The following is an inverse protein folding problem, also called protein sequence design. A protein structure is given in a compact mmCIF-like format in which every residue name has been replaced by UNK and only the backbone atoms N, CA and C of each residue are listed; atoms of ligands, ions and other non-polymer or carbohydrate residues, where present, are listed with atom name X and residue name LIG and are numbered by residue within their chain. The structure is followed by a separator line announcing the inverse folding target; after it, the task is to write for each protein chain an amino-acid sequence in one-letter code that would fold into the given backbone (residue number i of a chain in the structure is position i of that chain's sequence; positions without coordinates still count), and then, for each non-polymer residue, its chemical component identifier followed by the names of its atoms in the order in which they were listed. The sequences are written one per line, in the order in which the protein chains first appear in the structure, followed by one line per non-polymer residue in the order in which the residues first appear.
data_IF_153595109331
#
_entry.id   IF_153595109331
#
_cell.length_a   1.000
_cell.length_b   1.000
_cell.length_c   1.000
_cell.angle_alpha   90.00
_cell.angle_beta   90.00
_cell.angle_gamma   90.00
#
_symmetry.space_group_name_H-M   'P 1'
#
loop_
_entity.id
_entity.type
_entity.pdbx_description
1 polymer ?
#
# COMPACT_ATOMS: atom_id res chain seq x y z
N UNK A 1 -5.84 12.22 -15.02
CA UNK A 1 -6.29 13.40 -15.68
C UNK A 1 -7.16 14.25 -14.79
N UNK A 2 -7.53 13.94 -13.24
CA UNK A 2 -8.27 14.74 -12.72
C UNK A 2 -8.21 15.69 -11.35
N UNK A 3 -6.42 15.83 -11.55
CA UNK A 3 -5.19 16.37 -10.47
C UNK A 3 -6.30 17.70 -10.05
N UNK A 4 -6.46 18.75 -11.33
CA UNK A 4 -6.95 20.00 -10.93
C UNK A 4 -8.94 20.38 -10.72
N UNK A 5 -9.13 18.80 -10.64
CA UNK A 5 -11.03 18.89 -10.47
C UNK A 5 -11.07 18.76 -9.67
N UNK A 6 -12.10 19.59 -9.30
CA UNK A 6 -12.67 19.64 -7.67
C UNK A 6 -13.97 18.32 -7.80
N UNK A 7 -14.12 17.56 -6.34
CA UNK A 7 -14.50 16.40 -6.60
C UNK A 7 -16.16 15.72 -6.74
N UNK A 8 -16.51 16.79 -7.40
CA UNK A 8 -17.97 16.91 -7.95
C UNK A 8 -17.68 16.47 -9.77
N UNK A 9 -17.21 17.35 -10.16
CA UNK A 9 -16.85 17.11 -11.32
C UNK A 9 -15.97 15.82 -11.47
N UNK A 10 -15.04 15.30 -10.81
CA UNK A 10 -14.07 13.98 -10.83
C UNK A 10 -15.18 13.10 -10.39
N UNK A 11 -16.13 13.09 -9.96
CA UNK A 11 -17.62 11.95 -9.96
C UNK A 11 -17.78 11.89 -11.19
N UNK A 12 -18.31 12.86 -12.13
CA UNK A 12 -19.56 12.87 -13.03
C UNK A 12 -18.16 12.19 -13.97
N UNK A 13 -17.13 13.12 -14.03
CA UNK A 13 -15.90 12.15 -15.05
C UNK A 13 -15.96 11.18 -15.37
N UNK A 14 -16.16 10.63 -14.22
CA UNK A 14 -15.75 9.12 -13.57
C UNK A 14 -17.11 8.29 -14.17
N UNK A 15 -17.88 8.88 -13.97
CA UNK A 15 -19.42 7.69 -14.26
C UNK A 15 -19.57 8.24 -16.08
N UNK A 16 -19.01 9.23 -16.70
CA UNK A 16 -19.44 9.34 -18.38
C UNK A 16 -18.19 8.30 -18.31
N UNK A 17 -17.19 7.56 -18.12
CA UNK A 17 -16.16 6.91 -18.18
C UNK A 17 -16.69 5.90 -18.53
N UNK A 18 -17.53 5.62 -17.62
CA UNK A 18 -17.97 3.66 -17.00
C UNK A 18 -19.26 3.75 -17.80
N UNK A 19 -19.94 4.79 -18.38
CA UNK A 19 -20.87 4.64 -19.21
C UNK A 19 -20.24 4.43 -20.41
N UNK A 20 -19.34 4.74 -21.25
CA UNK A 20 -18.58 4.49 -22.39
C UNK A 20 -17.85 3.08 -22.22
N UNK A 21 -17.81 2.57 -21.13
CA UNK A 21 -17.08 1.68 -20.86
C UNK A 21 -18.61 0.33 -21.34
N UNK A 22 -19.46 0.63 -20.70
CA UNK A 22 -20.51 -0.31 -21.13
C UNK A 22 -21.01 0.05 -22.16
N UNK A 23 -20.80 0.85 -22.93
CA UNK A 23 -21.04 0.75 -24.30
C UNK A 23 -19.70 0.19 -25.20
N UNK A 24 -18.67 -0.54 -24.45
CA UNK A 24 -18.10 -1.11 -25.11
C UNK A 24 -16.88 -0.49 -25.70
N UNK A 25 -16.39 0.62 -24.72
CA UNK A 25 -15.33 1.17 -25.35
C UNK A 25 -14.17 0.77 -24.31
N UNK A 26 -12.89 0.57 -25.08
CA UNK A 26 -11.78 0.26 -23.56
C UNK A 26 -11.08 1.94 -23.92
N UNK A 27 -11.07 1.99 -22.50
CA UNK A 27 -10.74 3.27 -21.85
C UNK A 27 -8.66 3.11 -21.02
N UNK A 28 -7.90 3.60 -21.56
CA UNK A 28 -6.64 3.27 -21.03
C UNK A 28 -6.54 4.73 -19.83
N UNK A 29 -6.46 4.64 -18.93
CA UNK A 29 -5.92 5.44 -17.85
C UNK A 29 -5.00 5.89 -17.14
N UNK A 30 -4.15 7.07 -17.17
CA UNK A 30 -2.36 6.98 -16.81
C UNK A 30 -2.59 7.99 -15.55
N UNK A 31 -2.80 7.55 -14.54
CA UNK A 31 -2.85 7.56 -13.38
C UNK A 31 -1.56 7.67 -12.33
N UNK A 32 -1.63 8.12 -11.16
CA UNK A 32 -0.79 8.51 -9.67
C UNK A 32 -1.68 8.30 -8.84
N UNK A 33 -3.01 8.66 -8.93
CA UNK A 33 -3.77 8.50 -7.60
C UNK A 33 -4.54 7.14 -7.53
N UNK A 34 -4.39 6.44 -6.52
CA UNK A 34 -4.69 5.08 -6.13
C UNK A 34 -6.21 5.14 -6.07
N UNK A 35 -6.93 6.08 -5.45
CA UNK A 35 -8.95 5.92 -5.43
C UNK A 35 -9.05 5.76 -7.00
N UNK A 36 -8.25 6.52 -8.27
CA UNK A 36 -8.47 6.44 -9.03
C UNK A 36 -8.08 4.88 -9.85
N UNK A 37 -7.12 4.48 -9.63
CA UNK A 37 -6.59 3.26 -9.95
C UNK A 37 -7.83 2.19 -9.31
N UNK A 38 -7.72 2.20 -8.16
CA UNK A 38 -9.05 1.43 -7.61
C UNK A 38 -10.36 1.13 -8.31
N UNK A 39 -10.74 2.17 -9.37
CA UNK A 39 -12.02 2.14 -9.84
C UNK A 39 -11.89 1.32 -11.24
N UNK A 40 -10.55 1.02 -11.73
CA UNK A 40 -9.62 0.22 -13.04
C UNK A 40 -10.27 -0.94 -13.23
N UNK A 41 -10.51 -2.09 -14.05
CA UNK A 41 -11.18 -3.44 -14.18
C UNK A 41 -9.37 -4.08 -14.32
N UNK A 42 -8.56 -3.41 -14.66
CA UNK A 42 -7.06 -4.00 -14.61
C UNK A 42 -6.36 -2.74 -14.87
N UNK A 43 -5.16 -2.87 -13.97
CA UNK A 43 -3.83 -1.97 -13.61
C UNK A 43 -2.61 -2.41 -13.92
N UNK A 44 -1.39 -1.56 -14.58
CA UNK A 44 -0.35 -2.19 -14.73
C UNK A 44 0.53 -1.21 -14.04
N UNK A 45 1.17 -1.45 -13.06
CA UNK A 45 2.43 -0.43 -12.24
C UNK A 45 3.41 -0.36 -12.97
N UNK A 46 4.15 0.90 -12.85
CA UNK A 46 4.89 1.03 -13.83
C UNK A 46 6.30 1.50 -13.20
N UNK A 47 7.08 1.24 -12.71
CA UNK A 47 8.54 1.45 -11.64
C UNK A 47 9.72 1.80 -12.65
N UNK A 48 10.63 3.33 -12.76
CA UNK A 48 11.33 3.45 -13.96
C UNK A 48 11.44 3.04 -14.93
N UNK A 49 9.98 3.20 -15.70
CA UNK A 49 9.61 2.95 -16.92
C UNK A 49 9.66 1.33 -17.40
N UNK A 50 9.34 0.73 -16.14
CA UNK A 50 9.28 -0.91 -15.97
C UNK A 50 8.01 -1.20 -15.27
N UNK A 51 7.22 -2.61 -15.82
CA UNK A 51 5.84 -2.85 -15.43
C UNK A 51 6.48 -3.91 -14.07
N UNK A 52 6.13 -3.75 -12.80
CA UNK A 52 6.15 -4.35 -11.98
C UNK A 52 5.43 -5.12 -10.99
N UNK A 53 3.86 -5.03 -11.75
CA UNK A 53 2.91 -5.74 -11.07
C UNK A 53 1.80 -5.25 -12.54
N UNK A 54 0.88 -6.16 -12.70
CA UNK A 54 -0.17 -6.09 -13.38
C UNK A 54 -1.37 -7.28 -13.00
N UNK A 55 -2.87 -6.34 -12.89
CA UNK A 55 -3.83 -7.16 -12.72
C UNK A 55 -4.87 -6.61 -12.22
N UNK A 56 -6.02 -7.19 -12.07
CA UNK A 56 -7.03 -6.64 -11.18
C UNK A 56 -6.69 -5.77 -9.88
N UNK A 57 -7.40 -4.72 -9.25
CA UNK A 57 -6.33 -4.18 -7.66
C UNK A 57 -7.12 -5.01 -6.37
N UNK A 58 -8.14 -6.05 -6.68
CA UNK A 58 -8.69 -7.42 -6.30
C UNK A 58 -7.63 -8.48 -6.22
N UNK A 59 -6.92 -8.70 -7.33
CA UNK A 59 -6.12 -9.75 -7.67
C UNK A 59 -4.45 -9.33 -7.08
N UNK A 60 -4.26 -8.04 -7.32
CA UNK A 60 -2.69 -7.44 -6.59
C UNK A 60 -3.13 -7.13 -5.24
N UNK A 61 -4.01 -6.86 -4.19
CA UNK A 61 -4.25 -6.58 -3.01
C UNK A 61 -4.18 -8.18 -2.60
N UNK A 62 -4.71 -9.05 -2.99
CA UNK A 62 -5.25 -10.18 -2.43
C UNK A 62 -3.27 -11.49 -2.90
N UNK A 63 -2.44 -10.69 -3.52
CA UNK A 63 -1.19 -11.26 -3.92
C UNK A 63 -0.18 -10.25 -3.66
N UNK A 64 -0.08 -9.67 -2.89
CA UNK A 64 0.42 -8.85 -2.36
C UNK A 64 1.90 -9.78 -1.49
N UNK A 65 3.32 -9.67 -1.67
CA UNK A 65 4.03 -10.98 -0.51
C UNK A 65 4.19 -9.66 0.27
N UNK A 66 3.62 -9.70 1.45
CA UNK A 66 3.51 -9.09 2.71
C UNK A 66 2.55 -9.01 3.26
N UNK A 67 2.45 -8.67 4.29
CA UNK A 67 0.90 -8.78 5.75
C UNK A 67 0.83 -7.07 5.81
N UNK A 68 0.08 -6.50 5.93
CA UNK A 68 -0.08 -5.35 6.53
C UNK A 68 -0.63 -5.54 7.92
N UNK A 69 0.03 -4.52 8.74
CA UNK A 69 -0.48 -4.16 10.08
C UNK A 69 -0.64 -2.64 10.28
N UNK A 70 -2.19 -2.43 11.39
CA UNK A 70 -2.26 -1.15 11.45
C UNK A 70 -1.44 -0.88 13.29
N UNK A 71 -1.38 0.34 13.49
CA UNK A 71 -0.41 0.38 14.74
C UNK A 71 -0.98 1.93 15.03
N UNK A 72 -1.41 1.65 16.43
CA UNK A 72 -1.96 3.14 16.85
C UNK A 72 -1.02 3.60 17.73
N UNK A 73 -0.12 4.28 18.14
CA UNK A 73 0.36 5.17 19.17
C UNK A 73 0.61 6.58 19.08
N UNK A 74 1.21 6.66 20.53
CA UNK A 74 1.06 8.51 21.03
C UNK A 74 2.37 8.90 20.58
N UNK A 75 3.49 7.89 20.15
CA UNK A 75 4.85 8.17 19.67
C UNK A 75 4.85 7.18 18.65
N UNK A 76 3.93 7.70 17.38
CA UNK A 76 4.27 6.94 16.13
C UNK A 76 5.55 6.90 15.61
N UNK A 77 6.07 7.99 15.36
CA UNK A 77 7.62 8.50 14.68
C UNK A 77 8.39 7.64 15.24
N UNK A 78 8.55 7.70 16.70
CA UNK A 78 9.37 6.48 17.22
C UNK A 78 9.13 4.81 17.27
N UNK A 79 7.82 4.43 17.33
CA UNK A 79 7.47 3.41 17.10
C UNK A 79 7.94 3.27 15.12
N UNK A 80 7.49 4.35 14.03
CA UNK A 80 8.13 3.93 13.23
C UNK A 80 9.78 3.37 13.29
N UNK A 81 10.44 4.47 13.57
CA UNK A 81 11.82 4.60 13.46
C UNK A 81 12.50 2.96 14.23
N UNK A 82 11.80 2.40 15.22
CA UNK A 82 12.23 1.19 15.99
C UNK A 82 11.78 0.20 15.14
N UNK A 83 9.84 0.15 14.49
CA UNK A 83 10.11 -0.89 13.80
C UNK A 83 11.03 -1.04 12.40
N UNK A 84 11.38 -0.37 11.69
CA UNK A 84 12.36 -0.01 10.27
C UNK A 84 13.68 -0.56 10.67
N UNK A 85 13.89 -0.94 12.11
CA UNK A 85 15.23 -1.91 12.42
C UNK A 85 15.02 -3.49 12.39
N UNK A 86 13.61 -3.35 12.76
CA UNK A 86 13.13 -5.13 12.83
C UNK A 86 13.35 -5.77 11.29
N UNK A 87 13.94 -7.03 10.96
CA UNK A 87 14.26 -7.89 10.03
C UNK A 87 13.25 -8.34 9.42
N UNK A 88 11.95 -8.54 9.61
CA UNK A 88 10.72 -8.65 9.13
C UNK A 88 10.10 -7.87 9.13
N UNK A 89 10.22 -6.30 9.01
CA UNK A 89 9.95 -4.76 8.54
C UNK A 89 10.37 -4.38 7.48
N UNK A 90 9.38 -4.66 6.08
CA UNK A 90 9.78 -3.98 5.04
C UNK A 90 9.63 -2.66 4.92
N UNK A 91 8.33 -1.98 5.28
CA UNK A 91 8.14 -0.58 5.00
C UNK A 91 7.29 0.12 6.61
N UNK A 92 7.26 1.17 6.87
CA UNK A 92 6.20 2.16 7.82
C UNK A 92 6.08 3.30 6.77
N UNK A 93 4.57 3.38 7.05
CA UNK A 93 3.93 4.99 6.56
C UNK A 93 3.25 5.34 7.39
N UNK A 94 3.21 6.38 7.77
CA UNK A 94 2.34 7.21 8.92
C UNK A 94 1.56 8.19 8.68
N UNK A 95 0.09 8.05 8.88
CA UNK A 95 -0.99 8.54 8.35
C UNK A 95 -1.55 9.02 9.65
N UNK A 96 -1.00 10.28 10.15
CA UNK A 96 -1.94 11.01 11.55
C UNK A 96 -1.36 10.42 12.85
N UNK A 97 -1.66 9.52 13.58
CA UNK A 97 -1.61 9.12 14.53
C UNK A 97 -1.35 7.55 14.34
N UNK A 98 -1.65 7.26 13.10
CA UNK A 98 -1.58 5.70 12.62
C UNK A 98 -0.38 5.55 11.87
N UNK A 99 0.30 3.89 11.99
CA UNK A 99 1.24 3.92 11.19
C UNK A 99 0.71 2.40 10.69
N UNK A 100 0.98 2.52 9.24
CA UNK A 100 0.91 1.41 7.94
C UNK A 100 2.18 0.50 8.09
N UNK A 101 2.39 -0.37 8.39
CA UNK A 101 3.39 -1.36 8.73
C UNK A 101 3.16 -2.63 7.80
N UNK A 102 3.82 -3.03 6.70
CA UNK A 102 4.45 -3.59 5.77
C UNK A 102 5.48 -4.64 6.31
N UNK A 103 5.01 -5.78 7.03
CA UNK A 103 5.99 -7.25 7.30
C UNK A 103 5.90 -8.64 6.25
N UNK A 104 6.68 -9.14 6.79
CA UNK A 104 7.08 -10.40 5.95
C UNK A 104 5.49 -11.23 5.69
N UNK A 105 5.43 -12.25 4.53
CA UNK A 105 4.35 -12.69 4.08
C UNK A 105 4.12 -13.84 5.50
N UNK A 106 5.50 -14.65 5.85
CA UNK A 106 5.29 -15.78 6.54
C UNK A 106 5.54 -16.02 7.70
N UNK A 107 5.23 -14.71 8.47
CA UNK A 107 5.37 -13.86 9.71
C UNK A 107 4.39 -14.67 10.56
N UNK A 108 3.93 -15.49 11.16
CA UNK A 108 2.96 -16.55 11.71
C UNK A 108 2.11 -15.83 12.67
N UNK A 109 2.57 -14.57 12.95
CA UNK A 109 1.90 -13.56 14.27
C UNK A 109 2.18 -12.35 14.38
N UNK A 110 2.20 -11.58 13.37
CA UNK A 110 2.66 -10.30 12.71
C UNK A 110 2.44 -9.51 14.07
N UNK A 111 0.93 -9.22 14.75
CA UNK A 111 0.57 -8.10 15.46
C UNK A 111 1.63 -8.64 17.27
N UNK A 112 1.28 -9.61 16.78
CA UNK A 112 2.64 -9.74 18.42
C UNK A 112 4.18 -9.49 18.32
N UNK A 113 4.52 -9.98 16.92
CA UNK A 113 6.13 -9.35 16.84
C UNK A 113 5.80 -8.27 17.13
N UNK A 114 5.71 -7.08 16.63
CA UNK A 114 5.55 -6.27 16.57
C UNK A 114 5.28 -5.25 17.77
N UNK A 115 3.84 -5.97 19.02
CA UNK A 115 4.13 -5.24 20.29
C UNK A 115 5.20 -5.78 20.82
N UNK A 116 5.81 -7.14 20.61
CA UNK A 116 7.24 -7.13 21.63
C UNK A 116 8.30 -6.71 21.04
N UNK A 117 8.40 -5.95 19.90
CA UNK A 117 9.07 -5.18 19.00
C UNK A 117 9.35 -4.22 20.21
N UNK A 118 7.85 -3.43 20.29
CA UNK A 118 7.70 -1.93 20.58
C UNK A 118 7.81 -1.95 21.87
N UNK A 119 7.32 -3.03 22.99
CA UNK A 119 7.19 -3.17 23.79
C UNK A 119 8.95 -3.21 24.82
N UNK A 120 9.48 -4.01 24.00
CA UNK A 120 11.13 -4.27 24.08
C UNK A 120 11.89 -2.53 23.94
N UNK A 121 11.38 -1.72 23.06
CA UNK A 121 11.64 -0.65 23.02
C UNK A 121 11.48 0.50 23.64
N UNK A 122 10.64 0.32 24.92
CA UNK A 122 10.12 0.68 25.62
C UNK A 122 9.17 1.68 25.59
N UNK A 123 8.48 1.35 24.60
CA UNK A 123 7.60 2.41 23.67
C UNK A 123 5.85 1.68 23.99
N UNK A 124 4.83 2.14 24.27
CA UNK A 124 3.48 1.98 24.07
C UNK A 124 2.49 1.52 22.63
N UNK A 125 2.14 0.57 22.34
CA UNK A 125 0.78 0.81 21.02
C UNK A 125 -0.13 0.86 21.91
N UNK A 126 -1.69 1.44 21.46
CA UNK A 126 -2.78 1.64 22.00
C UNK A 126 -3.76 0.79 21.37
N UNK A 127 -3.65 -0.10 19.82
CA UNK A 127 -3.66 -0.45 19.10
C UNK A 127 -2.51 -1.46 17.97
N UNK A 128 -2.79 -2.59 17.35
CA UNK A 128 -2.02 -3.20 16.65
C UNK A 128 -3.18 -4.28 16.23
N UNK A 129 -3.51 -4.54 14.83
CA UNK A 129 -4.47 -5.06 13.94
C UNK A 129 -4.17 -5.06 12.78
N UNK A 130 -4.01 -6.70 12.09
CA UNK A 130 -3.87 -6.76 10.56
C UNK A 130 -5.22 -5.99 9.45
N UNK A 131 -4.61 -5.69 8.79
CA UNK A 131 -5.75 -5.29 7.80
C UNK A 131 -5.76 -5.60 6.24
N UNK A 132 -6.73 -5.90 5.46
CA UNK A 132 -6.25 -5.98 4.17
C UNK A 132 -5.40 -4.89 3.61
N UNK A 133 -4.61 -5.41 2.59
CA UNK A 133 -3.56 -4.42 1.87
C UNK A 133 -4.37 -4.07 0.97
N UNK A 134 -3.66 -2.50 1.04
CA UNK A 134 -4.73 -1.46 -0.28
C UNK A 134 -3.59 -1.62 -1.41
N UNK A 135 -4.03 -0.81 -2.56
CA UNK A 135 -3.06 -0.64 -3.70
C UNK A 135 -1.91 -0.18 -3.57
N UNK A 136 -2.18 1.04 -2.61
CA UNK A 136 -0.73 1.85 -1.94
C UNK A 136 0.41 0.97 -1.28
N UNK A 137 0.12 0.01 -0.42
CA UNK A 137 0.69 -0.95 -0.23
C UNK A 137 1.26 -1.87 -1.12
N UNK A 138 0.32 -2.21 -2.20
CA UNK A 138 0.80 -3.18 -3.31
C UNK A 138 1.96 -2.49 -4.08
N UNK A 139 1.93 -1.36 -4.24
CA UNK A 139 2.80 -0.18 -4.85
C UNK A 139 3.96 0.13 -4.01
N UNK A 140 4.05 0.36 -3.28
CA UNK A 140 5.30 -0.32 -2.11
C UNK A 140 6.11 -0.84 -2.01
N UNK A 141 5.77 -2.50 -1.78
CA UNK A 141 5.74 -3.55 -2.12
C UNK A 141 6.80 -3.90 -3.25
N UNK A 142 5.62 -3.56 -4.32
CA UNK A 142 6.62 -4.02 -5.65
C UNK A 142 7.68 -3.31 -6.08
N UNK A 143 8.02 -1.70 -5.25
CA UNK A 143 9.07 -1.03 -5.41
C UNK A 143 9.93 -1.21 -4.64
N UNK A 144 9.61 -1.54 -3.41
CA UNK A 144 11.31 -2.27 -2.25
C UNK A 144 11.59 -3.34 -3.35
N UNK A 145 10.92 -4.76 -3.25
CA UNK A 145 11.61 -5.28 -3.86
C UNK A 145 12.21 -5.63 -5.23
N UNK A 146 12.05 -4.49 -5.61
CA UNK A 146 13.07 -4.09 -7.32
C UNK A 146 14.06 -3.46 -6.46
N UNK A 147 14.13 -2.32 -5.54
CA UNK A 147 15.20 -1.75 -4.81
C UNK A 147 15.98 -2.67 -4.45
N UNK A 148 15.57 -3.59 -3.38
CA UNK A 148 16.68 -4.70 -2.89
C UNK A 148 17.44 -5.20 -3.72
N UNK A 149 16.86 -5.94 -5.12
CA UNK A 149 17.54 -6.65 -6.10
C UNK A 149 18.34 -5.63 -6.65
N UNK A 150 18.17 -4.65 -7.13
CA UNK A 150 18.99 -3.64 -7.77
C UNK A 150 20.21 -3.28 -6.63
N UNK A 151 19.89 -2.96 -5.55
CA UNK A 151 21.25 -2.67 -4.06
C UNK A 151 21.71 -3.97 -4.16
N UNK A 152 21.44 -5.45 -4.47
CA UNK A 152 22.24 -6.71 -4.47
C UNK A 152 22.06 -7.04 -3.04
N UNK A 153 21.04 -6.88 -2.17
CA UNK A 153 20.39 -7.49 -0.85
C UNK A 153 19.61 -8.81 -1.01
N UNK A 154 19.57 -9.55 -2.35
CA UNK A 154 18.82 -10.76 -2.73
C UNK A 154 20.21 -11.62 -3.31
#
# INVERSE_FOLDING_TARGET
PTSAVDPENRRAFWETLFDLVDEGTTILVSTHYMDEAERCHSIAILDLGRLVAAGSPAELSDNIHAQVVLVESSEPRKVSKLLETQAFVHSTAQIGSVLRVLVDRDLAAPEGAIRSAVTGGGLRLDACDRVRPSLEDVFVAATQERKAVRDGQV
#
